data_IF_233944888852
#
_entry.id   IF_233944888852
#
_cell.length_a   1.000
_cell.length_b   1.000
_cell.length_c   1.000
_cell.angle_alpha   90.00
_cell.angle_beta   90.00
_cell.angle_gamma   90.00
#
_symmetry.space_group_name_H-M   'P 1'
#
loop_
_entity.id
_entity.type
_entity.pdbx_description
1 polymer ?
#
# COMPACT_ATOMS: atom_id res chain seq x y z
N UNK A 1 29.47 -20.91 -17.06
CA UNK A 1 29.05 -20.25 -15.79
C UNK A 1 27.25 -19.10 -15.89
N UNK A 2 27.44 -18.59 -17.16
CA UNK A 2 26.65 -17.69 -17.62
C UNK A 2 25.04 -17.89 -17.72
N UNK A 3 24.63 -19.60 -17.89
CA UNK A 3 23.71 -20.12 -18.27
C UNK A 3 22.71 -19.61 -17.09
N UNK A 4 23.27 -20.22 -16.00
CA UNK A 4 22.33 -20.79 -14.61
C UNK A 4 21.88 -19.40 -13.81
N UNK A 5 22.98 -17.98 -14.44
CA UNK A 5 22.74 -16.79 -13.96
C UNK A 5 21.04 -16.06 -14.65
N UNK A 6 20.90 -16.84 -15.43
CA UNK A 6 20.01 -16.22 -16.59
C UNK A 6 18.59 -17.49 -16.33
N UNK A 7 18.30 -18.42 -15.71
CA UNK A 7 17.39 -19.53 -15.78
C UNK A 7 16.07 -18.71 -15.16
N UNK A 8 16.35 -17.55 -14.09
CA UNK A 8 14.88 -17.06 -13.67
C UNK A 8 14.44 -16.63 -14.76
N UNK A 9 15.12 -15.88 -15.54
CA UNK A 9 14.46 -15.15 -16.63
C UNK A 9 13.85 -15.91 -18.39
N UNK A 10 15.01 -17.25 -18.35
CA UNK A 10 14.21 -17.55 -18.96
C UNK A 10 12.98 -18.66 -18.75
N UNK A 11 13.00 -18.89 -17.36
CA UNK A 11 11.53 -19.43 -16.99
C UNK A 11 10.45 -18.36 -17.01
N UNK A 12 10.99 -16.88 -16.59
CA UNK A 12 9.79 -15.84 -16.78
C UNK A 12 9.45 -15.35 -18.07
N UNK A 13 10.42 -15.90 -19.12
CA UNK A 13 9.84 -15.59 -20.48
C UNK A 13 8.85 -16.93 -21.26
N UNK A 14 9.13 -18.08 -20.56
CA UNK A 14 8.28 -18.77 -20.72
C UNK A 14 7.17 -18.92 -20.58
N UNK A 15 6.91 -18.83 -19.34
CA UNK A 15 5.79 -18.34 -18.46
C UNK A 15 5.02 -17.44 -19.57
N UNK A 16 5.72 -16.08 -19.61
CA UNK A 16 4.69 -15.06 -20.62
C UNK A 16 4.23 -15.62 -22.00
N UNK A 17 5.16 -16.19 -22.87
CA UNK A 17 4.91 -17.13 -24.11
C UNK A 17 3.44 -18.21 -23.92
N UNK A 18 3.91 -19.02 -22.67
CA UNK A 18 2.97 -20.22 -22.48
C UNK A 18 1.35 -19.34 -22.43
N UNK A 19 1.29 -18.25 -21.13
CA UNK A 19 0.05 -17.48 -20.95
C UNK A 19 -0.06 -16.78 -22.17
N UNK A 20 0.51 -16.04 -22.85
CA UNK A 20 0.07 -15.02 -23.86
C UNK A 20 -0.55 -16.10 -25.20
N UNK A 21 0.10 -17.62 -25.30
CA UNK A 21 -1.05 -18.67 -26.60
C UNK A 21 -1.90 -18.83 -25.78
N UNK A 22 -2.27 -19.16 -24.25
CA UNK A 22 -3.50 -19.57 -23.85
C UNK A 22 -4.40 -18.75 -24.17
N UNK A 23 -4.21 -17.32 -23.43
CA UNK A 23 -4.75 -16.55 -23.55
C UNK A 23 -4.73 -14.93 -24.45
N UNK A 24 -5.48 -15.17 -25.50
CA UNK A 24 -5.34 -13.94 -25.95
C UNK A 24 -5.71 -12.36 -24.89
N UNK A 25 -6.22 -12.83 -23.91
CA UNK A 25 -6.18 -11.20 -23.35
C UNK A 25 -5.26 -11.06 -22.08
N UNK A 26 -4.08 -12.30 -22.35
CA UNK A 26 -3.01 -11.99 -21.59
C UNK A 26 -2.39 -10.85 -21.71
N UNK A 27 -2.15 -10.89 -23.01
CA UNK A 27 -1.34 -9.28 -23.80
C UNK A 27 -1.71 -7.95 -23.59
N UNK A 28 -3.15 -8.49 -23.89
CA UNK A 28 -4.34 -7.14 -24.02
C UNK A 28 -3.49 -6.17 -23.50
N UNK A 29 -3.74 -4.52 -23.80
CA UNK A 29 -3.62 -3.42 -23.52
C UNK A 29 -3.54 -2.81 -21.82
N UNK A 30 -5.15 -3.78 -21.91
CA UNK A 30 -6.01 -3.36 -19.95
C UNK A 30 -5.41 -4.39 -19.77
N UNK A 31 -4.56 -5.34 -19.81
CA UNK A 31 -3.75 -6.96 -18.95
C UNK A 31 -2.31 -5.76 -18.80
N UNK A 32 -1.65 -5.40 -19.50
CA UNK A 32 -0.44 -4.61 -19.63
C UNK A 32 -0.77 -3.43 -18.57
N UNK A 33 -1.62 -2.13 -18.71
CA UNK A 33 -1.47 -0.92 -17.96
C UNK A 33 -1.80 -1.67 -16.26
N UNK A 34 -2.72 -2.84 -16.12
CA UNK A 34 -3.26 -3.77 -14.71
C UNK A 34 -1.36 -4.16 -13.96
N UNK A 35 -0.84 -4.79 -15.13
CA UNK A 35 0.19 -5.25 -14.50
C UNK A 35 1.80 -3.67 -13.98
N UNK A 36 1.24 -3.18 -14.96
CA UNK A 36 2.32 -2.00 -14.56
C UNK A 36 1.68 -0.85 -13.14
N UNK A 37 0.54 -1.11 -13.10
CA UNK A 37 -0.18 -0.17 -11.58
C UNK A 37 0.01 -1.18 -10.69
N UNK A 38 0.40 -2.59 -10.63
CA UNK A 38 0.61 -3.10 -9.14
C UNK A 38 2.17 -3.25 -9.14
N UNK A 39 2.64 -2.96 -9.78
CA UNK A 39 3.86 -3.14 -10.09
C UNK A 39 4.58 -1.70 -9.39
N UNK A 40 3.87 -0.56 -10.02
CA UNK A 40 3.55 0.83 -9.20
C UNK A 40 3.17 0.82 -7.72
N UNK A 41 2.38 -0.22 -7.16
CA UNK A 41 1.90 0.11 -5.99
C UNK A 41 2.81 -0.92 -5.59
N UNK A 42 3.38 -2.57 -5.42
CA UNK A 42 4.19 -3.10 -4.90
C UNK A 42 5.59 -2.05 -4.77
N UNK A 43 5.64 -1.39 -6.03
CA UNK A 43 7.75 -0.20 -5.78
C UNK A 43 7.24 0.65 -4.60
N UNK A 44 6.23 1.01 -4.43
CA UNK A 44 5.84 2.22 -3.43
C UNK A 44 6.15 1.43 -2.14
N UNK A 45 5.67 0.03 -2.07
CA UNK A 45 5.79 -0.75 -0.63
C UNK A 45 7.24 -1.20 -0.74
N UNK A 46 8.14 -1.26 -1.55
CA UNK A 46 9.83 -1.74 -2.20
C UNK A 46 10.58 -0.63 -1.66
N UNK A 47 10.24 0.69 -2.22
CA UNK A 47 11.08 2.13 -1.75
C UNK A 47 11.53 2.06 -0.42
N UNK A 48 9.92 1.67 0.57
CA UNK A 48 9.95 1.82 2.16
C UNK A 48 10.43 0.85 2.49
N UNK A 49 10.73 -0.64 2.20
CA UNK A 49 11.70 -1.59 2.32
C UNK A 49 13.01 -1.21 2.35
N UNK A 50 13.53 -0.95 1.35
CA UNK A 50 14.31 -0.16 1.13
C UNK A 50 15.15 -0.18 2.28
N UNK A 51 14.47 1.03 2.96
CA UNK A 51 15.11 1.46 4.22
C UNK A 51 15.30 0.96 5.34
N UNK A 52 14.19 -0.17 5.32
CA UNK A 52 14.48 -1.09 6.21
C UNK A 52 15.38 -2.33 6.34
N UNK A 53 15.55 -2.31 4.96
CA UNK A 53 16.81 -3.46 4.73
C UNK A 53 18.34 -2.95 4.61
N UNK A 54 18.62 -1.35 4.09
CA UNK A 54 19.73 -0.87 4.63
C UNK A 54 20.08 -0.55 6.39
N UNK A 55 19.04 -0.61 7.01
CA UNK A 55 19.34 -0.48 8.45
C UNK A 55 19.69 -1.75 9.52
N UNK A 56 19.49 -2.95 8.20
CA UNK A 56 19.64 -4.32 8.75
C UNK A 56 18.64 -4.98 9.55
N UNK A 57 16.85 -4.49 9.19
CA UNK A 57 16.08 -4.66 9.74
C UNK A 57 15.25 -5.98 8.70
N UNK A 58 14.48 -6.50 9.37
CA UNK A 58 13.10 -6.97 8.12
C UNK A 58 12.08 -6.79 9.23
N UNK A 59 11.16 -5.73 8.04
CA UNK A 59 9.71 -5.50 8.96
C UNK A 59 8.39 -6.64 7.73
N UNK A 60 7.92 -7.16 8.91
CA UNK A 60 6.42 -8.32 8.36
C UNK A 60 5.44 -7.87 8.25
N UNK A 61 5.38 -6.55 9.39
CA UNK A 61 4.26 -5.25 9.27
C UNK A 61 3.50 -5.03 8.28
N UNK A 62 4.50 -4.53 7.45
CA UNK A 62 4.23 -3.50 6.55
C UNK A 62 2.57 -3.98 5.66
N UNK A 63 2.27 -5.58 5.09
CA UNK A 63 1.08 -5.51 4.44
C UNK A 63 -0.09 -5.36 5.42
N UNK A 64 0.05 -5.83 6.72
CA UNK A 64 -1.18 -5.76 7.61
C UNK A 64 -1.11 -4.10 7.84
N UNK A 65 -0.04 -3.51 8.11
CA UNK A 65 -0.13 -2.05 8.13
C UNK A 65 -1.35 -1.64 6.91
N UNK A 66 -0.88 -1.95 5.57
CA UNK A 66 -1.20 -1.51 4.15
C UNK A 66 -2.82 -1.69 4.61
N UNK A 67 -3.05 -3.48 5.06
CA UNK A 67 -4.39 -3.47 4.92
C UNK A 67 -5.25 -2.45 5.75
N UNK A 68 -5.12 -2.82 7.25
CA UNK A 68 -5.35 -1.56 8.67
C UNK A 68 -5.87 -0.33 8.37
N UNK A 69 -4.50 0.21 7.30
CA UNK A 69 -5.20 1.75 6.97
C UNK A 69 -6.14 1.69 5.98
N UNK A 70 -5.96 0.87 4.71
CA UNK A 70 -7.23 0.48 3.46
C UNK A 70 -8.14 0.53 4.53
N UNK A 71 -8.99 -0.71 5.85
CA UNK A 71 -9.68 -0.74 5.96
C UNK A 71 -10.36 0.54 6.67
N UNK A 72 -9.55 1.38 7.51
CA UNK A 72 -9.93 3.15 8.13
C UNK A 72 -10.81 3.69 7.03
N UNK A 73 -9.53 4.02 5.69
CA UNK A 73 -9.90 4.80 4.83
C UNK A 73 -11.33 4.24 4.20
N UNK A 74 -11.57 3.13 3.69
CA UNK A 74 -12.70 2.22 3.28
C UNK A 74 -13.90 3.19 4.19
N UNK A 75 -13.50 2.65 5.44
CA UNK A 75 -14.57 3.14 6.48
C UNK A 75 -15.25 4.40 6.65
N UNK A 76 -14.25 5.17 6.64
CA UNK A 76 -13.84 6.76 6.25
C UNK A 76 -15.09 7.44 5.17
N UNK A 77 -15.11 6.72 4.45
CA UNK A 77 -15.30 6.93 2.76
C UNK A 77 -16.84 6.19 3.06
N UNK A 78 -17.30 4.91 3.27
CA UNK A 78 -18.53 4.51 3.47
C UNK A 78 -19.64 4.54 4.86
N UNK A 79 -18.60 4.85 5.77
CA UNK A 79 -19.36 5.11 7.06
C UNK A 79 -18.99 6.29 7.85
N UNK A 80 -18.55 6.82 7.42
CA UNK A 80 -17.49 8.09 8.16
C UNK A 80 -17.22 7.90 9.72
N UNK A 81 -16.75 9.06 10.36
CA UNK A 81 -16.82 8.47 11.35
C UNK A 81 -17.63 8.46 12.60
N UNK A 82 -18.43 8.10 13.87
CA UNK A 82 -19.65 8.18 14.32
C UNK A 82 -19.28 8.64 15.48
N UNK A 83 -19.45 10.02 16.32
CA UNK A 83 -19.26 10.84 17.55
C UNK A 83 -20.30 10.35 18.19
N UNK A 84 -20.22 9.23 19.49
CA UNK A 84 -21.51 8.95 19.90
C UNK A 84 -21.78 10.12 21.00
N UNK A 85 -21.14 10.77 21.16
CA UNK A 85 -21.86 11.56 22.24
C UNK A 85 -22.00 12.74 21.99
N UNK A 86 -21.87 13.45 20.43
CA UNK A 86 -22.66 14.19 20.22
C UNK A 86 -23.99 13.85 19.40
N UNK A 87 -24.12 12.79 19.20
CA UNK A 87 -25.22 12.12 18.07
C UNK A 87 -24.92 12.15 16.54
N UNK A 88 -24.01 12.64 16.03
CA UNK A 88 -23.69 12.99 14.60
C UNK A 88 -22.73 12.16 14.06
N UNK A 89 -22.40 11.71 12.65
CA UNK A 89 -21.17 11.23 11.83
C UNK A 89 -21.02 12.20 11.09
N UNK A 90 -19.41 12.22 11.14
CA UNK A 90 -18.45 13.18 10.64
C UNK A 90 -18.11 12.40 9.33
N UNK A 91 -18.18 13.02 8.24
CA UNK A 91 -17.81 12.97 7.08
C UNK A 91 -16.76 13.61 6.29
N UNK A 92 -15.77 13.38 5.50
CA UNK A 92 -14.41 13.95 5.34
C UNK A 92 -14.17 13.95 3.92
N UNK A 93 -13.37 14.68 3.28
CA UNK A 93 -13.30 15.17 2.02
C UNK A 93 -12.19 13.87 2.06
N UNK A 94 -11.43 13.36 0.54
CA UNK A 94 -10.43 12.58 0.28
C UNK A 94 -9.02 13.09 0.63
N UNK A 95 -8.86 14.44 0.35
CA UNK A 95 -7.95 14.96 0.92
C UNK A 95 -7.40 14.27 2.58
N UNK A 96 -8.43 15.07 3.50
CA UNK A 96 -8.27 14.07 4.52
C UNK A 96 -8.17 12.84 5.01
N UNK A 97 -8.90 12.03 4.10
CA UNK A 97 -8.85 10.82 4.89
C UNK A 97 -7.29 9.78 4.29
N UNK A 98 -6.77 10.58 2.96
CA UNK A 98 -5.50 10.31 2.92
C UNK A 98 -4.65 11.14 3.78
N UNK A 99 -4.61 12.07 4.45
CA UNK A 99 -3.80 13.31 5.00
C UNK A 99 -3.97 12.03 6.67
N UNK A 100 -4.87 11.92 7.19
CA UNK A 100 -5.65 10.33 8.10
C UNK A 100 -4.94 9.53 7.94
N UNK A 101 -4.92 8.43 6.96
CA UNK A 101 -4.40 7.15 6.83
C UNK A 101 -2.72 7.16 6.67
N UNK A 102 -2.51 8.37 6.15
CA UNK A 102 -0.81 8.60 6.18
C UNK A 102 -0.37 8.36 7.57
N UNK A 103 -1.29 9.51 8.39
CA UNK A 103 -0.36 9.49 10.00
C UNK A 103 -0.74 7.99 10.12
N UNK A 104 -1.66 8.00 10.76
CA UNK A 104 -1.79 6.46 11.09
C UNK A 104 -0.96 5.31 11.00
N UNK A 105 -0.60 5.22 9.83
CA UNK A 105 0.55 4.51 8.89
C UNK A 105 1.90 5.05 9.47
N UNK A 106 2.25 6.36 9.60
CA UNK A 106 3.85 6.70 9.94
C UNK A 106 3.49 6.65 11.34
N UNK A 107 2.59 6.78 12.21
CA UNK A 107 1.87 6.35 13.82
C UNK A 107 2.55 4.86 13.75
N UNK A 108 1.90 3.76 13.10
CA UNK A 108 2.01 2.36 13.66
C UNK A 108 3.60 2.00 13.21
N UNK A 109 4.38 2.58 12.43
CA UNK A 109 5.73 2.53 11.94
C UNK A 109 6.57 3.38 12.94
N UNK A 110 6.26 4.26 13.54
CA UNK A 110 6.84 5.01 14.71
C UNK A 110 6.76 4.30 16.05
N UNK A 111 5.69 3.79 16.40
CA UNK A 111 5.61 2.07 17.30
C UNK A 111 6.77 1.30 16.99
N UNK A 112 6.54 1.16 15.51
CA UNK A 112 7.85 -0.59 15.18
C UNK A 112 9.43 0.28 15.77
N UNK A 113 9.57 0.91 14.90
CA UNK A 113 10.77 1.99 15.24
C UNK A 113 11.37 2.09 16.49
N UNK A 114 10.08 2.47 17.34
CA UNK A 114 10.66 2.90 19.41
C UNK A 114 10.82 1.48 19.78
N UNK A 115 10.03 0.74 19.29
CA UNK A 115 10.23 -0.49 19.95
C UNK A 115 11.29 -1.19 19.73
N UNK A 116 11.97 -1.36 18.45
CA UNK A 116 13.34 -1.85 18.43
C UNK A 116 14.20 -0.92 18.70
N UNK A 117 14.50 0.45 18.50
CA UNK A 117 15.67 1.50 18.77
C UNK A 117 15.81 1.36 20.38
N UNK A 118 14.64 1.92 21.07
CA UNK A 118 14.79 2.03 22.61
C UNK A 118 14.87 0.82 23.13
N UNK A 119 14.12 -0.28 23.12
CA UNK A 119 13.45 -1.19 23.87
C UNK A 119 14.32 -2.32 23.42
N UNK A 120 15.36 -2.03 22.64
CA UNK A 120 16.48 -3.45 21.51
C UNK A 120 15.66 -4.36 21.76
N UNK A 121 14.75 -4.56 21.26
CA UNK A 121 13.76 -5.56 20.51
C UNK A 121 14.42 -5.81 18.95
N UNK A 122 14.85 -7.39 18.60
CA UNK A 122 14.45 -7.83 17.32
C UNK A 122 13.20 -7.44 16.26
N UNK A 123 14.09 -6.61 15.25
CA UNK A 123 13.37 -6.04 13.91
C UNK A 123 11.87 -7.06 13.78
N UNK A 124 12.96 -8.41 13.57
CA UNK A 124 11.49 -9.28 13.46
C UNK A 124 10.34 -9.64 14.74
N UNK A 125 10.67 -9.94 15.95
CA UNK A 125 9.58 -9.92 16.62
C UNK A 125 8.67 -8.90 17.02
N UNK A 126 9.36 -7.57 16.83
CA UNK A 126 8.35 -6.21 16.61
C UNK A 126 7.47 -6.28 15.88
N UNK A 127 7.83 -5.97 14.52
CA UNK A 127 7.27 -6.21 13.40
C UNK A 127 6.07 -7.46 13.03
N UNK A 128 6.39 -8.67 13.50
CA UNK A 128 5.60 -9.97 13.85
C UNK A 128 4.33 -9.39 14.54
N UNK A 129 4.72 -9.01 15.58
CA UNK A 129 4.19 -8.70 16.84
C UNK A 129 2.64 -8.13 16.26
N UNK A 130 3.34 -6.57 15.48
CA UNK A 130 2.50 -5.37 14.70
C UNK A 130 1.76 -5.74 13.98
N UNK A 131 2.09 -6.82 12.97
CA UNK A 131 1.52 -7.65 12.05
C UNK A 131 0.09 -8.11 12.22
N UNK A 132 0.17 -8.79 13.22
CA UNK A 132 -1.13 -9.54 13.99
C UNK A 132 -1.83 -8.82 14.58
N UNK A 133 -1.23 -7.32 15.49
CA UNK A 133 -1.89 -6.57 15.98
C UNK A 133 -2.93 -5.86 14.64
N UNK A 134 -1.96 -5.11 13.64
CA UNK A 134 -2.89 -4.74 12.82
C UNK A 134 -3.89 -5.44 12.03
N UNK A 135 -3.72 -6.48 11.53
CA UNK A 135 -4.73 -7.42 11.44
C UNK A 135 -5.25 -7.73 12.19
N UNK A 136 -5.57 -7.75 13.02
CA UNK A 136 -6.71 -7.83 14.21
C UNK A 136 -7.33 -6.76 14.22
N UNK A 137 -6.86 -5.93 14.25
CA UNK A 137 -7.93 -4.34 14.53
C UNK A 137 -8.43 -4.11 13.11
N UNK A 138 -7.69 -4.51 11.90
CA UNK A 138 -8.54 -4.76 10.59
C UNK A 138 -9.99 -5.24 10.84
N UNK A 139 -9.57 -6.44 11.01
CA UNK A 139 -10.94 -7.67 10.85
C UNK A 139 -11.86 -7.46 12.21
N UNK A 140 -11.45 -6.72 13.56
CA UNK A 140 -12.59 -6.23 14.30
C UNK A 140 -13.04 -5.23 13.73
N UNK A 141 -12.60 -4.36 13.12
CA UNK A 141 -13.45 -2.79 12.27
C UNK A 141 -14.59 -3.28 11.52
N UNK A 142 -14.33 -4.43 10.79
CA UNK A 142 -15.45 -4.62 9.59
C UNK A 142 -15.87 -6.09 9.63
N UNK A 143 -15.65 -7.03 11.55
CA UNK A 143 -16.31 -7.92 11.00
C UNK A 143 -15.40 -9.49 10.04
N UNK A 144 -14.28 -8.99 9.72
CA UNK A 144 -13.78 -9.82 8.56
C UNK A 144 -14.43 -9.28 7.43
N UNK A 145 -15.32 -8.29 6.90
CA UNK A 145 -15.75 -7.97 5.73
C UNK A 145 -14.91 -6.65 4.90
N UNK A 146 -15.02 -6.98 3.78
CA UNK A 146 -14.38 -5.45 2.67
C UNK A 146 -15.38 -4.84 2.37
N UNK A 147 -14.88 -3.23 2.39
CA UNK A 147 -15.90 -2.49 1.88
C UNK A 147 -15.73 -2.81 0.46
N UNK A 148 -17.22 -2.80 -0.26
CA UNK A 148 -16.90 -3.11 -1.70
C UNK A 148 -17.05 -1.80 -2.43
N UNK A 149 -17.39 -1.17 -1.87
CA UNK A 149 -17.99 0.67 -2.62
C UNK A 149 -17.17 1.98 -1.81
N UNK A 150 -15.97 2.26 -2.61
CA UNK A 150 -15.53 2.89 -2.33
C UNK A 150 -15.46 4.52 -3.01
N UNK A 151 -16.49 4.44 -3.96
CA UNK A 151 -16.60 5.77 -4.49
C UNK A 151 -16.69 6.74 -3.79
N UNK A 152 -17.49 6.72 -2.81
CA UNK A 152 -18.03 7.97 -2.28
C UNK A 152 -19.69 8.95 -2.33
N UNK A 153 -20.06 9.23 -1.92
CA UNK A 153 -21.13 10.28 -2.14
C UNK A 153 -21.00 11.47 -2.39
N UNK A 154 -21.79 12.19 -3.07
CA UNK A 154 -21.52 13.68 -3.97
C UNK A 154 -22.05 14.34 -2.71
N UNK A 155 -23.50 13.94 -1.84
CA UNK A 155 -23.46 15.04 -0.86
C UNK A 155 -23.02 14.99 0.66
N UNK A 156 -22.22 13.95 0.49
CA UNK A 156 -21.22 14.16 1.56
C UNK A 156 -19.59 14.59 1.28
N UNK A 157 -19.56 15.01 0.37
CA UNK A 157 -18.05 15.81 0.17
C UNK A 157 -17.07 14.71 -0.39
N UNK A 158 -17.10 13.79 -0.63
CA UNK A 158 -15.84 12.29 0.13
C UNK A 158 -16.14 11.59 -1.31
N UNK A 159 -16.74 12.42 -2.50
CA UNK A 159 -15.82 11.46 -3.95
C UNK A 159 -14.77 12.11 -4.29
N UNK A 160 -14.02 10.85 -5.51
CA UNK A 160 -12.75 11.39 -6.30
C UNK A 160 -11.74 10.22 -5.61
N UNK A 161 -12.08 9.35 -4.81
CA UNK A 161 -11.05 8.62 -3.97
C UNK A 161 -10.63 7.75 -5.32
N UNK A 162 -11.41 7.35 -6.47
CA UNK A 162 -11.64 6.50 -7.51
C UNK A 162 -9.83 7.22 -8.75
N UNK A 163 -10.15 8.76 -8.43
CA UNK A 163 -9.46 9.39 -9.20
C UNK A 163 -7.53 9.04 -8.93
N UNK A 164 -7.41 8.06 -7.78
CA UNK A 164 -6.06 7.97 -7.47
C UNK A 164 -5.62 6.33 -7.93
N UNK A 165 -7.19 6.00 -8.47
CA UNK A 165 -6.70 4.68 -9.59
C UNK A 165 -7.33 4.76 -10.96
N UNK A 166 -7.27 5.94 -11.33
CA UNK A 166 -7.70 6.45 -12.53
C UNK A 166 -6.04 6.46 -13.76
N UNK A 167 -6.54 6.81 -14.80
CA UNK A 167 -5.27 6.59 -15.79
C UNK A 167 -5.18 7.86 -16.53
N UNK A 168 -4.04 9.21 -16.64
CA UNK A 168 -4.02 9.98 -17.08
C UNK A 168 -3.11 9.84 -18.43
N UNK A 169 -3.37 10.50 -19.51
CA UNK A 169 -2.57 10.09 -20.86
C UNK A 169 -2.61 8.35 -21.04
N UNK A 170 -2.97 7.28 -20.64
CA UNK A 170 -3.36 5.87 -20.54
C UNK A 170 -2.31 5.35 -19.62
N UNK A 171 -1.83 6.25 -18.87
CA UNK A 171 -0.73 5.75 -17.76
C UNK A 171 -1.50 5.70 -16.22
N UNK A 172 -1.22 5.22 -15.49
CA UNK A 172 -2.02 4.65 -14.17
C UNK A 172 -1.33 6.06 -13.54
N UNK A 173 -2.22 6.83 -12.70
CA UNK A 173 -1.95 7.85 -11.80
C UNK A 173 -0.81 7.11 -10.76
N UNK A 174 -0.58 6.26 -9.97
CA UNK A 174 0.01 5.07 -9.18
C UNK A 174 1.37 5.40 -9.80
N UNK A 175 1.69 5.74 -11.45
CA UNK A 175 2.98 5.21 -11.96
C UNK A 175 3.82 6.80 -11.60
N UNK A 176 3.05 7.46 -11.46
CA UNK A 176 3.90 8.77 -11.33
C UNK A 176 3.98 9.14 -9.97
N UNK A 177 3.18 8.44 -8.89
CA UNK A 177 3.14 8.51 -7.32
C UNK A 177 4.34 7.58 -6.77
N UNK A 178 4.91 6.30 -7.54
CA UNK A 178 5.77 5.68 -7.42
C UNK A 178 7.12 6.13 -8.02
N UNK A 179 6.95 7.29 -8.96
CA UNK A 179 8.38 7.41 -9.10
C UNK A 179 8.86 9.20 -8.37
N UNK A 180 7.75 9.89 -8.07
CA UNK A 180 7.66 10.91 -7.08
C UNK A 180 8.75 10.33 -5.41
N UNK A 181 7.28 9.41 -5.10
CA UNK A 181 8.16 8.85 -3.96
C UNK A 181 9.45 8.39 -4.00
N UNK A 182 9.99 7.45 -4.63
CA UNK A 182 10.64 7.34 -5.38
C UNK A 182 12.40 7.98 -5.50
N UNK A 183 11.66 9.17 -6.37
CA UNK A 183 13.23 10.32 -6.21
C UNK A 183 12.89 10.97 -5.40
N UNK A 184 12.30 11.22 -3.86
CA UNK A 184 12.25 11.80 -2.75
C UNK A 184 12.92 11.33 -2.02
N UNK A 185 12.91 9.71 -1.35
CA UNK A 185 13.27 8.72 -1.22
C UNK A 185 14.89 7.96 -1.59
N UNK A 186 15.42 8.90 -2.89
CA UNK A 186 16.84 8.62 -3.05
C UNK A 186 17.43 9.90 -3.04
N UNK A 187 16.83 10.98 -2.98
CA UNK A 187 17.39 12.61 -2.40
C UNK A 187 17.26 12.15 -1.05
N UNK A 188 16.14 11.73 0.02
CA UNK A 188 16.78 11.48 1.28
C UNK A 188 17.87 10.84 1.16
N UNK A 189 18.24 9.72 0.92
CA UNK A 189 19.32 8.69 1.25
C UNK A 189 20.92 9.40 0.71
N UNK A 190 20.80 10.13 -0.24
CA UNK A 190 22.05 10.96 -0.49
C UNK A 190 22.06 11.64 0.40
N UNK A 191 21.14 12.70 0.85
CA UNK A 191 21.69 13.96 2.24
C UNK A 191 21.61 12.86 3.39
N UNK A 192 21.17 12.39 3.60
CA UNK A 192 20.97 11.53 5.30
C UNK A 192 22.30 11.10 5.37
N UNK A 193 23.00 10.69 6.21
CA UNK A 193 24.41 10.25 6.61
C UNK A 193 23.88 8.56 6.55
#
# INVERSE_FOLDING_TARGET
MNLLRGRTFFVLILLILFFGFKSPAFLSVSSIITIVKHVALYGIIGVGMTYVIITGGIDLSVGAIVGLVGMIAGGLIVEGLPVKALGVTLYFDVPAIILITLLLGGFLGWINGTIITKFNVAPFIATLGMMNIARGLAMLRTNGATYSNIAGEQVLGNTGFNRLGSSAGGIPVVVFLFFAIAAVAMLILKFTP
#
